data_IF_899470862150
#
_entry.id   IF_899470862150
#
_cell.length_a   1.000
_cell.length_b   1.000
_cell.length_c   1.000
_cell.angle_alpha   90.00
_cell.angle_beta   90.00
_cell.angle_gamma   90.00
#
_symmetry.space_group_name_H-M   'P 1'
#
loop_
_entity.id
_entity.type
_entity.pdbx_description
1 polymer ?
#
# COMPACT_ATOMS: atom_id res chain seq x y z
N UNK A 1 -114.69 -10.61 38.05
CA UNK A 1 -114.74 -10.38 39.93
C UNK A 1 -113.45 -10.52 39.86
N UNK A 2 -112.33 -9.43 40.32
CA UNK A 2 -110.77 -9.47 40.85
C UNK A 2 -110.13 -10.65 40.40
N UNK A 3 -108.38 -10.14 40.54
CA UNK A 3 -108.05 -9.37 41.05
C UNK A 3 -106.11 -9.74 40.67
N UNK A 4 -105.17 -8.78 40.10
CA UNK A 4 -104.03 -9.19 40.31
C UNK A 4 -102.68 -9.75 39.61
N UNK A 5 -101.91 -8.82 39.32
CA UNK A 5 -100.85 -8.64 38.37
C UNK A 5 -99.68 -9.95 38.75
N UNK A 6 -98.65 -10.24 38.09
CA UNK A 6 -97.07 -10.27 38.51
C UNK A 6 -96.27 -10.24 37.38
N UNK A 7 -95.32 -9.40 37.07
CA UNK A 7 -93.89 -9.48 36.25
C UNK A 7 -92.82 -10.84 36.11
N UNK A 8 -92.20 -11.23 34.94
CA UNK A 8 -91.58 -11.82 34.82
C UNK A 8 -90.31 -11.48 33.86
N UNK A 9 -89.34 -11.23 33.81
CA UNK A 9 -88.42 -10.90 33.02
C UNK A 9 -87.43 -12.41 32.15
N UNK A 10 -87.51 -12.15 30.97
CA UNK A 10 -86.91 -12.85 30.34
C UNK A 10 -85.88 -12.49 29.47
N UNK A 11 -84.78 -12.51 29.48
CA UNK A 11 -83.59 -11.78 28.67
C UNK A 11 -83.84 -12.65 27.08
N UNK A 12 -83.94 -12.34 26.14
CA UNK A 12 -83.53 -13.12 24.46
C UNK A 12 -82.53 -12.05 24.07
N UNK A 13 -81.19 -12.92 23.83
CA UNK A 13 -80.01 -11.79 23.43
C UNK A 13 -80.31 -11.70 21.70
N UNK A 14 -80.20 -10.74 21.25
CA UNK A 14 -80.22 -10.56 19.68
C UNK A 14 -79.09 -9.75 19.34
N UNK A 15 -78.55 -10.41 18.54
CA UNK A 15 -77.03 -10.32 18.23
C UNK A 15 -77.44 -8.72 17.02
N UNK A 16 -76.82 -7.69 17.21
CA UNK A 16 -76.29 -6.92 16.61
C UNK A 16 -75.59 -6.49 15.94
N UNK A 17 -74.71 -6.35 15.08
CA UNK A 17 -73.75 -6.30 14.24
C UNK A 17 -73.32 -5.04 14.67
N UNK A 18 -71.85 -5.15 15.51
CA UNK A 18 -70.45 -4.04 15.75
C UNK A 18 -70.13 -3.94 13.66
N UNK A 19 -70.49 -2.65 13.49
CA UNK A 19 -69.67 -2.28 12.18
C UNK A 19 -68.16 -1.65 12.32
N UNK A 20 -67.39 -2.17 12.47
CA UNK A 20 -66.05 -2.04 12.62
C UNK A 20 -65.45 -1.45 11.31
N UNK A 21 -64.65 0.43 11.45
CA UNK A 21 -64.57 0.91 10.49
C UNK A 21 -63.16 -0.35 9.81
N UNK A 22 -63.37 -0.53 8.66
CA UNK A 22 -62.25 -0.74 7.59
C UNK A 22 -61.19 0.27 8.02
N UNK A 23 -60.19 -0.71 8.86
CA UNK A 23 -58.56 0.08 8.23
C UNK A 23 -58.46 -0.42 6.88
N UNK A 24 -58.10 0.57 6.46
CA UNK A 24 -57.56 0.03 4.89
C UNK A 24 -55.65 -0.39 5.00
N UNK A 25 -55.57 -1.14 5.28
CA UNK A 25 -53.64 -0.97 5.27
C UNK A 25 -53.60 -0.85 3.75
N UNK A 26 -52.45 0.47 4.12
CA UNK A 26 -51.85 0.83 2.95
C UNK A 26 -50.75 -0.23 2.72
N UNK A 27 -51.24 -0.96 1.34
CA UNK A 27 -50.11 -2.48 0.61
C UNK A 27 -48.82 -1.29 0.22
N UNK A 28 -47.81 -1.73 0.97
CA UNK A 28 -46.46 -1.19 0.44
C UNK A 28 -46.35 -1.18 -0.67
N UNK A 29 -46.54 -0.82 -1.66
CA UNK A 29 -46.53 -1.04 -3.15
C UNK A 29 -44.72 -0.71 -3.28
N UNK A 30 -44.25 -1.80 -3.31
CA UNK A 30 -42.75 -1.32 -4.01
C UNK A 30 -42.84 -1.66 -5.33
N UNK A 31 -42.49 -0.63 -5.92
CA UNK A 31 -42.07 -0.60 -7.30
C UNK A 31 -40.95 -0.72 -7.07
N UNK A 32 -40.06 -1.82 -8.30
CA UNK A 32 -38.64 -1.87 -8.40
C UNK A 32 -38.65 -1.37 -9.65
N UNK A 33 -37.21 -0.70 -9.88
CA UNK A 33 -36.70 0.06 -11.34
C UNK A 33 -35.59 -0.79 -10.92
N UNK A 34 -34.91 -1.06 -12.66
CA UNK A 34 -33.43 -1.37 -12.92
C UNK A 34 -32.40 -0.13 -12.86
N UNK A 35 -31.53 -0.18 -12.40
CA UNK A 35 -30.22 0.51 -12.53
C UNK A 35 -29.12 0.17 -13.24
N UNK A 36 -28.64 0.59 -14.05
CA UNK A 36 -27.49 0.32 -14.53
C UNK A 36 -26.04 1.11 -15.12
N UNK A 37 -25.15 0.44 -14.83
CA UNK A 37 -23.99 1.21 -14.76
C UNK A 37 -22.82 0.56 -15.63
N UNK A 38 -22.14 1.05 -16.55
CA UNK A 38 -20.81 0.41 -17.16
C UNK A 38 -19.56 0.76 -16.71
N UNK A 39 -18.28 0.39 -16.41
CA UNK A 39 -16.98 0.80 -16.00
C UNK A 39 -16.21 0.40 -17.03
N UNK A 40 -15.02 1.66 -17.20
CA UNK A 40 -13.66 1.07 -17.91
C UNK A 40 -12.44 1.37 -17.23
N UNK A 41 -11.56 0.50 -17.41
CA UNK A 41 -9.99 0.35 -16.72
C UNK A 41 -9.75 1.81 -16.91
N UNK A 42 -8.80 1.83 -15.25
CA UNK A 42 -8.31 3.38 -15.19
C UNK A 42 -7.02 3.82 -16.44
N UNK A 43 -7.00 5.23 -16.23
CA UNK A 43 -6.56 5.93 -17.30
C UNK A 43 -4.87 5.70 -16.97
N UNK A 44 -4.09 6.20 -18.12
CA UNK A 44 -2.57 5.43 -18.31
C UNK A 44 -1.77 6.88 -17.86
N UNK A 45 -2.45 7.38 -16.74
CA UNK A 45 -1.54 8.69 -16.44
C UNK A 45 -0.98 8.48 -15.12
N UNK A 46 0.36 8.81 -15.22
CA UNK A 46 0.92 8.99 -14.35
C UNK A 46 0.36 9.85 -12.58
N UNK A 47 0.27 8.95 -11.87
CA UNK A 47 -0.54 8.86 -10.97
C UNK A 47 0.84 9.31 -9.45
N UNK A 48 1.02 10.90 -8.93
CA UNK A 48 1.48 10.66 -8.16
C UNK A 48 1.60 10.12 -6.63
N UNK A 49 2.70 9.20 -6.11
CA UNK A 49 2.57 8.06 -5.11
C UNK A 49 1.60 9.37 -3.75
N UNK A 50 1.62 8.37 -2.74
CA UNK A 50 0.72 8.68 -1.75
C UNK A 50 1.85 8.57 -0.25
N UNK A 51 2.20 9.64 0.73
CA UNK A 51 3.07 9.59 1.94
C UNK A 51 2.66 8.27 2.16
N UNK A 52 3.89 6.99 2.52
CA UNK A 52 3.99 6.28 3.13
C UNK A 52 3.32 5.66 4.65
N UNK A 53 3.65 7.00 5.31
CA UNK A 53 3.42 6.83 6.81
C UNK A 53 1.87 7.84 7.27
N UNK A 54 1.70 8.60 6.27
CA UNK A 54 0.34 9.60 6.78
C UNK A 54 -1.04 8.72 6.24
N UNK A 55 -1.67 8.69 7.45
CA UNK A 55 -3.08 8.04 7.76
C UNK A 55 -3.88 8.56 6.60
N UNK A 56 -4.14 9.88 6.48
CA UNK A 56 -4.54 10.40 5.03
C UNK A 56 -3.98 9.97 3.87
N UNK A 57 -4.20 9.59 2.89
CA UNK A 57 -3.27 8.99 1.39
C UNK A 57 -3.58 10.76 0.92
N UNK A 58 -2.26 11.33 0.94
CA UNK A 58 -2.31 12.90 0.49
C UNK A 58 -0.79 12.10 -0.86
N UNK A 59 -1.05 12.68 -2.02
CA UNK A 59 0.01 12.47 -2.98
C UNK A 59 1.17 13.54 -2.59
N UNK A 60 2.31 12.63 -2.92
CA UNK A 60 3.72 13.38 -2.78
C UNK A 60 4.86 12.94 -3.72
N UNK A 61 5.36 13.99 -4.13
CA UNK A 61 6.46 13.56 -5.17
C UNK A 61 7.73 13.97 -4.49
N UNK A 62 8.40 12.39 -5.14
CA UNK A 62 9.66 12.53 -4.37
C UNK A 62 10.77 13.27 -4.82
N UNK A 63 11.44 14.01 -3.77
CA UNK A 63 12.66 15.04 -4.35
C UNK A 63 13.71 14.62 -3.84
N UNK A 64 14.59 13.79 -3.44
CA UNK A 64 15.69 13.27 -3.33
C UNK A 64 16.33 13.95 -4.79
N UNK A 65 17.73 14.75 -4.54
CA UNK A 65 18.16 15.86 -4.98
C UNK A 65 18.94 15.84 -6.13
N UNK A 66 19.31 14.30 -6.69
CA UNK A 66 19.93 14.37 -7.85
C UNK A 66 19.19 12.85 -9.16
N UNK A 67 18.70 12.21 -8.45
CA UNK A 67 18.34 11.63 -9.26
C UNK A 67 17.03 11.31 -10.11
N UNK A 68 16.71 11.04 -11.35
CA UNK A 68 15.95 11.05 -11.88
C UNK A 68 14.25 10.53 -11.40
N UNK A 69 13.23 12.12 -11.82
CA UNK A 69 11.69 11.45 -10.85
C UNK A 69 12.24 9.86 -10.98
N UNK A 70 11.18 9.21 -10.01
CA UNK A 70 10.64 7.60 -9.86
C UNK A 70 10.03 7.29 -11.32
N UNK A 71 11.05 6.39 -11.79
CA UNK A 71 10.82 5.96 -13.35
C UNK A 71 9.12 5.27 -13.30
N UNK A 72 8.31 5.80 -13.85
CA UNK A 72 6.96 5.36 -13.70
C UNK A 72 7.01 4.24 -15.33
N UNK A 73 7.33 3.11 -14.70
CA UNK A 73 7.30 1.73 -15.59
C UNK A 73 6.08 1.46 -15.97
N UNK A 74 5.84 0.79 -17.20
CA UNK A 74 5.20 1.64 -18.61
C UNK A 74 3.39 2.50 -18.07
N UNK A 75 3.62 2.95 -18.21
CA UNK A 75 1.93 3.68 -18.04
C UNK A 75 0.43 2.69 -18.79
N UNK A 76 -0.11 2.02 -17.27
CA UNK A 76 -1.12 1.45 -17.67
C UNK A 76 -1.85 0.99 -17.01
N UNK A 77 -3.19 0.57 -16.79
CA UNK A 77 -4.33 0.36 -15.81
C UNK A 77 -3.37 -0.36 -14.87
N UNK A 78 -2.60 -1.10 -14.54
CA UNK A 78 -1.62 -1.63 -14.04
C UNK A 78 -0.15 -1.33 -14.26
N UNK A 79 0.21 -0.86 -12.70
CA UNK A 79 1.20 0.20 -13.10
C UNK A 79 2.22 0.25 -11.02
N UNK A 80 3.34 0.73 -11.51
CA UNK A 80 4.30 1.23 -10.41
C UNK A 80 4.13 2.28 -10.51
N UNK A 81 3.47 2.87 -9.33
CA UNK A 81 3.47 4.96 -8.94
C UNK A 81 4.67 5.02 -7.77
N UNK A 82 5.54 4.01 -7.70
CA UNK A 82 6.76 4.38 -6.53
C UNK A 82 7.35 3.43 -6.39
N UNK A 83 8.63 3.14 -6.49
CA UNK A 83 10.14 2.60 -6.37
C UNK A 83 11.20 3.54 -5.50
N UNK A 84 11.75 2.86 -4.72
CA UNK A 84 12.22 3.45 -3.63
C UNK A 84 13.82 4.09 -4.36
N UNK A 85 14.20 5.34 -3.77
CA UNK A 85 15.78 6.03 -4.23
C UNK A 85 16.31 5.83 -3.00
N UNK A 86 17.59 4.44 -2.87
CA UNK A 86 18.11 4.17 -1.84
C UNK A 86 19.72 5.33 -1.73
N UNK A 87 19.12 5.88 -0.50
CA UNK A 87 21.13 6.70 -0.47
C UNK A 87 21.42 6.28 0.70
N UNK A 88 22.72 5.29 1.19
CA UNK A 88 23.14 5.22 2.21
C UNK A 88 24.34 6.41 2.68
N UNK A 89 24.24 7.61 1.90
CA UNK A 89 24.98 8.61 2.94
C UNK A 89 26.39 8.72 2.78
N UNK A 90 27.14 9.29 3.64
CA UNK A 90 28.09 9.40 3.78
C UNK A 90 28.99 8.40 4.87
N UNK A 91 29.81 7.66 4.81
CA UNK A 91 29.78 6.30 5.68
C UNK A 91 31.51 5.93 5.97
N UNK A 92 31.86 5.64 7.04
CA UNK A 92 33.26 5.38 7.44
C UNK A 92 34.02 3.90 6.85
N UNK A 93 34.68 3.96 5.99
CA UNK A 93 35.71 2.69 5.72
C UNK A 93 35.82 1.92 7.05
N UNK A 94 35.48 0.22 6.54
CA UNK A 94 35.84 -0.52 7.41
C UNK A 94 36.96 -1.78 6.74
N UNK A 95 37.83 -2.33 7.49
CA UNK A 95 38.81 -3.24 7.26
C UNK A 95 37.73 -4.98 7.46
N UNK A 96 36.92 -4.54 8.20
CA UNK A 96 36.30 -5.85 8.20
C UNK A 96 34.55 -5.75 7.16
N UNK A 97 34.22 -6.82 7.42
CA UNK A 97 32.58 -6.58 7.23
C UNK A 97 31.95 -5.71 7.68
N UNK A 98 31.33 -4.60 6.84
CA UNK A 98 30.24 -3.38 7.48
C UNK A 98 29.50 -3.38 6.94
N UNK A 99 28.34 -3.08 8.15
CA UNK A 99 26.88 -2.99 7.40
C UNK A 99 26.42 -0.84 7.52
N UNK A 100 26.14 -0.70 6.46
CA UNK A 100 25.70 0.47 6.47
C UNK A 100 23.78 0.99 5.97
N UNK A 101 23.33 1.86 6.90
CA UNK A 101 22.26 1.89 6.76
C UNK A 101 21.81 3.20 6.08
N UNK A 102 20.23 3.04 5.04
CA UNK A 102 19.71 3.75 4.28
C UNK A 102 19.77 5.01 5.21
N UNK A 103 19.79 6.33 4.18
CA UNK A 103 18.62 7.60 4.49
C UNK A 103 17.60 7.28 4.28
N UNK A 104 16.33 8.64 5.33
CA UNK A 104 14.99 8.44 4.80
C UNK A 104 14.85 8.87 3.40
N UNK A 105 13.97 8.41 3.46
CA UNK A 105 13.25 9.09 1.31
C UNK A 105 12.56 10.75 1.77
N UNK A 106 12.99 11.67 1.00
CA UNK A 106 12.29 13.05 1.13
C UNK A 106 11.55 12.92 0.00
N UNK A 107 10.54 13.03 0.41
CA UNK A 107 8.91 13.37 -0.34
C UNK A 107 8.20 14.72 -0.23
N UNK A 108 8.06 15.48 -1.10
CA UNK A 108 7.64 16.60 -0.64
C UNK A 108 6.01 16.46 -0.81
N UNK A 109 5.00 17.15 -0.26
CA UNK A 109 3.82 17.05 -0.03
C UNK A 109 3.26 18.13 -1.02
N UNK A 110 2.49 17.73 -1.67
CA UNK A 110 2.01 18.52 -2.88
C UNK A 110 0.96 19.71 -2.78
N UNK A 111 0.08 19.40 -1.76
CA UNK A 111 -0.85 20.14 -0.98
C UNK A 111 0.04 21.58 -0.53
N UNK A 112 0.85 21.08 0.69
CA UNK A 112 1.63 22.16 1.80
C UNK A 112 2.76 22.35 1.09
N UNK A 113 3.22 21.82 -0.27
CA UNK A 113 4.73 22.24 -0.37
C UNK A 113 5.78 21.59 0.49
N UNK A 114 5.39 20.97 1.58
CA UNK A 114 6.40 20.66 2.68
C UNK A 114 7.57 19.30 2.21
N UNK A 115 8.67 19.27 2.58
CA UNK A 115 9.35 18.31 2.17
C UNK A 115 9.48 17.49 3.66
N UNK A 116 9.02 16.24 3.50
CA UNK A 116 9.47 15.31 5.12
C UNK A 116 10.24 14.15 4.77
N UNK A 117 10.63 13.46 5.55
CA UNK A 117 11.82 12.12 5.39
C UNK A 117 10.15 11.04 5.87
N UNK A 118 10.72 10.16 4.78
CA UNK A 118 9.50 8.27 5.12
C UNK A 118 10.52 7.61 4.54
N UNK A 119 10.19 6.17 5.09
CA UNK A 119 10.55 4.85 4.87
C UNK A 119 10.62 4.67 3.27
N UNK A 120 11.84 4.12 2.94
CA UNK A 120 11.40 3.46 1.74
C UNK A 120 10.25 2.74 1.50
N UNK A 121 9.70 2.84 0.21
CA UNK A 121 8.14 1.80 -0.02
C UNK A 121 8.22 2.17 -1.63
N UNK A 122 7.50 0.57 -2.11
CA UNK A 122 7.41 0.74 -3.48
C UNK A 122 5.43 0.84 -3.33
N UNK A 123 4.67 1.45 -4.36
CA UNK A 123 3.32 1.60 -4.47
C UNK A 123 3.31 1.34 -5.90
N UNK A 124 1.75 0.30 -5.95
CA UNK A 124 1.23 -0.46 -6.99
C UNK A 124 -0.03 -0.19 -7.45
N UNK A 125 -0.13 0.13 -8.30
CA UNK A 125 -1.84 0.34 -8.70
C UNK A 125 -2.39 -0.45 -9.74
N UNK A 126 -3.20 -1.44 -9.03
CA UNK A 126 -4.14 -2.04 -10.73
C UNK A 126 -5.90 -1.94 -10.46
N UNK A 127 -5.45 -0.96 -12.05
CA UNK A 127 -7.23 -0.46 -11.89
C UNK A 127 -7.60 -1.37 -13.34
N UNK A 128 -7.07 -2.27 -13.96
CA UNK A 128 -7.41 -2.67 -14.99
C UNK A 128 -8.50 -3.94 -15.21
N UNK A 129 -8.96 -4.00 -13.77
CA UNK A 129 -10.25 -4.35 -14.16
C UNK A 129 -10.23 -6.16 -14.86
N UNK A 130 -9.43 -6.46 -14.96
CA UNK A 130 -9.31 -7.75 -15.37
C UNK A 130 -8.72 -8.69 -14.10
N UNK A 131 -8.35 -8.40 -12.86
CA UNK A 131 -7.81 -8.95 -12.09
C UNK A 131 -6.91 -10.43 -11.75
N UNK A 132 -6.29 -10.25 -12.71
CA UNK A 132 -5.26 -11.47 -13.62
C UNK A 132 -3.78 -11.76 -12.30
N UNK A 133 -3.90 -10.74 -11.54
CA UNK A 133 -3.00 -10.60 -10.55
C UNK A 133 -1.47 -10.17 -11.01
N UNK A 134 -0.51 -9.98 -10.25
CA UNK A 134 0.48 -9.20 -10.37
C UNK A 134 1.52 -9.30 -9.60
N UNK A 135 2.96 -9.46 -9.92
CA UNK A 135 4.18 -9.24 -9.07
C UNK A 135 5.16 -7.95 -9.35
N UNK A 136 5.80 -7.81 -7.99
CA UNK A 136 6.98 -6.96 -8.31
C UNK A 136 8.05 -8.06 -7.60
N UNK A 137 8.89 -7.68 -8.68
CA UNK A 137 10.60 -8.17 -8.26
C UNK A 137 11.63 -6.87 -8.71
N UNK A 138 12.80 -6.76 -7.70
CA UNK A 138 13.72 -6.31 -7.84
C UNK A 138 14.95 -7.02 -7.97
N UNK A 139 16.05 -6.95 -8.98
CA UNK A 139 17.30 -7.01 -9.14
C UNK A 139 18.36 -6.51 -9.15
N UNK A 140 19.79 -7.02 -9.00
CA UNK A 140 20.94 -6.44 -8.58
C UNK A 140 21.88 -7.45 -9.14
N UNK A 141 23.22 -6.97 -9.12
CA UNK A 141 24.18 -7.45 -9.71
C UNK A 141 25.36 -7.44 -8.44
N UNK A 142 24.84 -6.93 -7.68
CA UNK A 142 25.48 -6.49 -5.69
C UNK A 142 27.26 -5.84 -6.51
N UNK A 143 27.33 -5.52 -7.98
CA UNK A 143 28.05 -4.88 -7.59
C UNK A 143 28.56 -3.12 -7.51
N UNK A 144 28.68 -2.53 -6.74
CA UNK A 144 28.56 -0.68 -6.47
C UNK A 144 29.89 -0.49 -7.26
N UNK A 145 30.04 0.53 -8.34
CA UNK A 145 30.42 1.20 -9.08
C UNK A 145 31.30 2.37 -8.64
N UNK A 146 32.35 2.53 -8.64
CA UNK A 146 33.20 3.76 -8.66
C UNK A 146 34.40 4.19 -10.00
N UNK A 147 34.41 5.74 -9.81
CA UNK A 147 35.73 5.92 -10.83
C UNK A 147 37.02 5.16 -10.40
N UNK A 148 37.41 4.91 -9.36
CA UNK A 148 38.37 4.18 -8.82
C UNK A 148 38.49 2.76 -8.62
N UNK A 149 36.76 1.88 -8.59
CA UNK A 149 36.79 0.49 -8.41
C UNK A 149 35.23 0.06 -8.26
N UNK A 150 35.48 -0.83 -8.25
CA UNK A 150 34.70 -1.62 -7.69
C UNK A 150 34.28 -2.57 -6.26
N UNK A 151 32.98 -2.46 -5.32
CA UNK A 151 32.34 -3.05 -4.71
C UNK A 151 32.03 -3.47 -4.62
N UNK A 152 31.97 -5.02 -4.28
CA UNK A 152 30.47 -5.81 -4.39
C UNK A 152 29.71 -5.71 -2.21
N UNK A 153 28.23 -5.51 -2.63
CA UNK A 153 26.97 -5.23 -1.70
C UNK A 153 26.59 -6.44 -1.70
N UNK A 154 25.67 -6.50 -1.01
CA UNK A 154 23.86 -6.80 -0.90
C UNK A 154 23.60 -5.68 0.00
N UNK A 155 22.09 -5.80 -0.64
CA UNK A 155 21.10 -4.92 -0.07
C UNK A 155 20.08 -5.08 0.77
N UNK A 156 19.71 -5.55 1.54
CA UNK A 156 18.52 -5.95 2.26
C UNK A 156 17.65 -5.06 2.84
N UNK A 157 16.27 -5.11 2.46
CA UNK A 157 14.98 -4.61 2.93
C UNK A 157 14.11 -5.15 3.88
N UNK A 158 14.35 -4.75 5.00
CA UNK A 158 13.27 -5.66 5.98
C UNK A 158 12.26 -4.68 6.80
N UNK A 159 11.23 -6.04 7.46
CA UNK A 159 10.60 -5.24 8.46
C UNK A 159 9.26 -4.45 7.24
N UNK A 160 8.78 -4.95 6.63
CA UNK A 160 7.70 -4.65 5.60
C UNK A 160 6.54 -4.57 6.20
N UNK A 161 5.46 -3.94 6.17
CA UNK A 161 4.30 -3.32 6.58
C UNK A 161 3.78 -3.22 5.37
N UNK A 162 2.68 -3.60 4.92
CA UNK A 162 1.69 -3.69 3.74
C UNK A 162 0.35 -2.68 4.00
N UNK A 163 0.38 -1.71 3.16
CA UNK A 163 -0.91 -0.61 3.40
C UNK A 163 -1.79 -0.86 2.53
N UNK A 164 -2.83 -0.69 2.33
CA UNK A 164 -3.84 -0.47 1.43
C UNK A 164 -4.41 1.12 1.27
N UNK A 165 -4.44 1.07 0.01
CA UNK A 165 -4.82 2.71 -0.35
C UNK A 165 -6.30 2.85 -0.93
N UNK A 166 -7.30 3.81 -0.60
CA UNK A 166 -8.35 3.65 -1.59
C UNK A 166 -9.75 3.16 -0.72
N UNK A 167 -9.42 2.84 0.49
CA UNK A 167 -10.81 2.09 1.21
C UNK A 167 -10.26 0.66 1.07
N UNK A 168 -8.82 0.24 1.00
CA UNK A 168 -8.09 -1.04 1.23
C UNK A 168 -7.49 -1.53 1.85
N UNK A 169 -7.89 -0.34 3.28
CA UNK A 169 -7.07 -0.78 4.32
C UNK A 169 -7.88 -1.62 5.41
N UNK A 170 -6.80 -2.84 5.62
CA UNK A 170 -7.98 -3.41 6.42
C UNK A 170 -9.03 -4.53 5.64
N UNK A 171 -8.40 -4.62 4.09
CA UNK A 171 -8.73 -5.75 3.40
C UNK A 171 -8.34 -6.93 2.77
N UNK A 172 -8.15 -7.40 4.03
CA UNK A 172 -6.90 -8.59 4.08
C UNK A 172 -7.10 -9.85 2.84
N UNK A 173 -8.37 -10.11 2.88
CA UNK A 173 -8.49 -11.27 1.59
C UNK A 173 -8.13 -10.63 0.02
N UNK A 174 -8.34 -9.33 -0.08
CA UNK A 174 -8.01 -8.71 -1.23
C UNK A 174 -6.55 -8.62 -1.44
N UNK A 175 -5.76 -8.51 -0.16
CA UNK A 175 -4.69 -8.00 -0.24
C UNK A 175 -3.43 -8.70 -0.93
N UNK A 176 -2.28 -7.91 -1.79
CA UNK A 176 -1.41 -8.38 -2.00
C UNK A 176 -0.73 -9.42 -1.07
N UNK A 177 0.31 -10.11 -0.98
CA UNK A 177 1.50 -10.69 -0.17
C UNK A 177 2.56 -9.74 -0.09
N UNK A 178 3.19 -8.98 0.67
CA UNK A 178 4.33 -8.44 0.78
C UNK A 178 5.48 -9.46 1.08
N UNK A 179 6.83 -9.39 0.75
CA UNK A 179 8.02 -10.40 1.16
C UNK A 179 8.50 -9.54 2.41
N UNK A 180 8.70 -10.12 4.08
CA UNK A 180 9.11 -9.38 4.90
C UNK A 180 10.58 -9.13 4.74
N UNK A 181 11.22 -9.77 4.15
CA UNK A 181 12.35 -9.75 3.71
C UNK A 181 13.09 -9.81 2.65
N UNK A 182 13.38 -8.77 1.94
CA UNK A 182 13.80 -8.69 0.42
C UNK A 182 15.59 -8.51 0.63
N UNK A 183 16.41 -9.39 -0.01
CA UNK A 183 17.98 -9.64 -0.51
C UNK A 183 18.29 -9.64 -1.80
N UNK A 184 19.07 -8.87 -2.40
CA UNK A 184 19.38 -8.47 -3.78
C UNK A 184 20.55 -8.11 -3.58
N UNK A 185 21.34 -8.87 -4.74
CA UNK A 185 23.30 -8.88 -5.07
C UNK A 185 23.80 -10.18 -5.47
N UNK A 186 25.15 -10.15 -5.16
CA UNK A 186 25.60 -11.54 -6.22
C UNK A 186 24.92 -12.70 -6.27
N UNK A 187 25.09 -13.02 -4.91
CA UNK A 187 24.47 -14.53 -3.95
C UNK A 187 22.59 -14.57 -4.51
N UNK A 188 22.01 -13.51 -4.21
CA UNK A 188 20.51 -13.12 -4.58
C UNK A 188 20.60 -11.78 -6.04
N UNK A 189 20.66 -12.45 -6.84
CA UNK A 189 20.81 -11.54 -7.96
C UNK A 189 19.01 -10.94 -8.39
N UNK A 190 18.10 -11.35 -7.88
CA UNK A 190 16.42 -10.99 -7.91
C UNK A 190 15.84 -11.36 -6.84
N UNK A 191 14.71 -10.66 -6.06
CA UNK A 191 14.00 -11.22 -5.21
C UNK A 191 12.46 -10.76 -5.44
N UNK A 192 11.65 -11.43 -5.05
CA UNK A 192 10.24 -10.51 -5.21
C UNK A 192 10.14 -9.84 -3.72
N UNK A 193 9.41 -8.92 -3.97
CA UNK A 193 9.15 -7.76 -3.26
C UNK A 193 7.27 -8.10 -2.96
N UNK A 194 6.28 -7.99 -4.17
CA UNK A 194 5.39 -8.02 -3.68
C UNK A 194 4.52 -8.92 -4.47
N UNK A 195 3.15 -9.78 -4.25
CA UNK A 195 2.87 -10.79 -5.12
C UNK A 195 1.06 -10.54 -5.27
N UNK A 196 0.34 -10.37 -5.86
CA UNK A 196 -1.32 -10.21 -5.63
C UNK A 196 -1.22 -11.41 -6.78
N UNK A 197 -2.07 -12.48 -6.41
CA UNK A 197 -2.47 -13.31 -7.16
C UNK A 197 -3.93 -13.00 -7.88
N UNK A 198 -4.82 -14.04 -8.48
CA UNK A 198 -5.75 -13.36 -9.56
C UNK A 198 -7.40 -13.25 -8.38
N UNK A 199 -7.72 -12.37 -8.59
CA UNK A 199 -8.79 -11.43 -8.12
C UNK A 199 -8.10 -11.21 -6.89
N UNK A 200 -6.70 -10.59 -6.28
CA UNK A 200 -6.35 -9.60 -5.49
C UNK A 200 -5.49 -8.69 -5.47
N UNK A 201 -4.75 -7.55 -4.90
CA UNK A 201 -4.11 -6.67 -5.36
C UNK A 201 -5.02 -5.71 -6.52
N UNK A 202 -5.86 -5.46 -6.62
CA UNK A 202 -6.85 -4.51 -7.27
C UNK A 202 -6.94 -3.25 -6.35
N UNK A 203 -7.08 -2.08 -7.03
CA UNK A 203 -6.57 -0.72 -6.58
C UNK A 203 -5.14 -0.56 -6.14
N UNK A 204 -4.78 0.24 -5.18
CA UNK A 204 -3.56 0.79 -5.08
C UNK A 204 -2.82 0.15 -3.64
N UNK A 205 -1.68 -0.30 -3.60
CA UNK A 205 -1.23 -1.11 -2.72
C UNK A 205 0.37 -0.74 -2.44
N UNK A 206 0.69 -0.59 -0.62
CA UNK A 206 1.95 0.09 -0.99
C UNK A 206 2.81 -1.22 -0.05
N UNK A 207 3.68 -1.35 -0.07
CA UNK A 207 4.60 -2.12 0.47
C UNK A 207 6.14 -0.97 1.37
N UNK A 208 5.92 -0.93 2.50
CA UNK A 208 6.71 0.53 3.29
C UNK A 208 7.83 -0.86 3.93
N UNK A 209 9.06 -0.54 3.55
CA UNK A 209 10.42 -0.90 4.94
C UNK A 209 10.87 0.08 5.44
N UNK A 210 10.47 0.07 6.75
CA UNK A 210 11.05 1.30 8.01
C UNK A 210 9.26 1.81 8.36
N UNK A 211 9.91 3.20 9.38
CA UNK A 211 8.95 4.09 9.76
C UNK A 211 10.06 4.98 10.46
N UNK A 212 10.17 6.07 9.89
CA UNK A 212 10.73 7.46 10.10
C UNK A 212 9.98 7.82 11.10
N UNK A 213 9.21 7.46 11.78
CA UNK A 213 8.31 8.49 13.11
C UNK A 213 8.54 7.58 14.42
N UNK A 214 8.28 5.97 14.52
CA UNK A 214 7.58 5.24 15.43
C UNK A 214 8.26 4.08 14.99
N UNK A 215 9.98 3.75 14.72
CA UNK A 215 10.68 2.74 14.57
C UNK A 215 11.67 2.54 13.64
N UNK A 216 12.74 1.43 13.91
CA UNK A 216 13.43 0.84 12.83
C UNK A 216 14.18 1.82 12.31
N UNK A 217 14.94 2.79 13.50
CA UNK A 217 16.04 4.17 13.01
C UNK A 217 17.38 3.74 13.46
N UNK A 218 18.35 4.04 13.15
CA UNK A 218 19.91 3.43 13.61
C UNK A 218 20.83 5.64 13.30
N UNK A 219 21.30 5.63 14.15
CA UNK A 219 22.42 6.71 14.50
C UNK A 219 23.24 6.28 13.40
N UNK A 220 23.70 7.06 12.18
CA UNK A 220 24.75 7.08 11.52
C UNK A 220 26.16 7.61 12.05
N UNK A 221 26.79 6.82 11.22
CA UNK A 221 28.87 7.54 11.81
C UNK A 221 28.43 8.79 11.60
N UNK A 222 28.21 9.98 11.12
CA UNK A 222 27.56 11.13 10.85
C UNK A 222 26.65 11.79 12.34
N UNK A 223 26.25 10.92 13.00
CA UNK A 223 25.37 11.15 13.67
C UNK A 223 23.63 11.83 13.39
N UNK A 224 23.41 11.54 11.72
CA UNK A 224 22.45 11.45 11.37
C UNK A 224 21.22 10.57 11.83
N UNK A 225 19.86 10.33 11.53
CA UNK A 225 18.88 9.32 11.91
C UNK A 225 18.82 8.73 10.48
N UNK A 226 18.99 6.79 10.65
CA UNK A 226 19.02 6.35 9.30
C UNK A 226 17.89 5.14 9.30
N UNK A 227 17.29 4.79 7.85
CA UNK A 227 16.49 3.64 8.38
C UNK A 227 17.50 2.42 8.46
N UNK A 228 16.89 2.32 9.48
CA UNK A 228 17.31 0.51 9.77
C UNK A 228 17.28 -0.47 8.98
N UNK A 229 15.74 -0.54 8.24
CA UNK A 229 15.34 -1.48 7.56
C UNK A 229 15.53 -1.34 6.29
N UNK A 230 16.57 -0.49 6.05
CA UNK A 230 17.33 -0.81 4.76
C UNK A 230 18.82 -0.52 4.91
N UNK A 231 19.36 -1.56 4.65
CA UNK A 231 21.18 -1.95 4.70
C UNK A 231 21.73 -2.67 3.15
N UNK A 232 22.69 -1.91 3.61
CA UNK A 232 24.03 -2.53 2.45
C UNK A 232 24.79 -3.18 3.73
N UNK A 233 25.34 -4.63 3.02
CA UNK A 233 26.27 -5.28 3.46
C UNK A 233 27.41 -5.17 2.69
N UNK A 234 28.98 -4.23 2.82
CA UNK A 234 30.09 -4.68 2.60
C UNK A 234 30.76 -6.25 2.88
N UNK A 235 31.18 -7.18 2.08
CA UNK A 235 32.02 -7.21 2.86
C UNK A 235 33.24 -7.34 3.11
N UNK A 236 34.38 -8.03 3.86
CA UNK A 236 35.85 -7.82 3.83
C UNK A 236 36.58 -8.18 3.10
N UNK A 237 37.79 -7.42 3.01
CA UNK A 237 38.84 -7.48 1.93
C UNK A 237 38.82 -6.77 0.37
N UNK A 238 37.42 -5.65 0.64
CA UNK A 238 37.26 -4.90 -0.45
C UNK A 238 38.23 -3.68 -0.68
N UNK A 239 39.12 -3.36 -1.67
CA UNK A 239 39.63 -1.65 -1.63
C UNK A 239 38.33 -0.66 -2.05
N UNK A 240 37.95 0.03 -0.57
CA UNK A 240 37.37 1.16 -0.91
C UNK A 240 38.05 2.44 -0.98
N UNK A 241 37.85 3.24 -1.73
CA UNK A 241 38.60 4.04 -1.86
C UNK A 241 37.53 5.68 -1.37
N UNK A 242 38.58 6.26 -0.12
CA UNK A 242 37.42 7.34 0.42
C UNK A 242 37.46 8.64 -0.26
N UNK A 243 36.22 9.22 -0.35
CA UNK A 243 36.25 10.33 -1.33
C UNK A 243 35.17 9.90 -2.19
N UNK A 244 35.01 8.71 -2.79
CA UNK A 244 34.70 8.61 -4.05
C UNK A 244 32.98 7.91 -3.81
N UNK A 245 32.28 7.99 -4.92
CA UNK A 245 30.96 7.23 -4.95
C UNK A 245 30.59 6.38 -5.67
N UNK A 246 29.95 5.81 -4.59
CA UNK A 246 29.55 4.29 -5.24
C UNK A 246 28.47 3.67 -5.65
N UNK A 247 27.81 3.26 -6.90
CA UNK A 247 26.29 3.13 -7.26
C UNK A 247 26.21 1.98 -7.57
N UNK A 248 24.90 1.24 -7.68
CA UNK A 248 24.44 0.08 -8.27
C UNK A 248 23.51 0.20 -8.68
N UNK A 249 23.37 -0.53 -9.70
CA UNK A 249 22.20 -0.21 -10.00
C UNK A 249 20.95 -1.46 -9.75
N UNK A 250 19.64 -0.93 -9.79
CA UNK A 250 18.47 -1.80 -9.29
C UNK A 250 17.56 -1.86 -10.32
N UNK A 251 16.85 -3.19 -11.16
CA UNK A 251 16.06 -3.29 -11.64
C UNK A 251 14.72 -3.29 -11.38
N UNK A 252 13.85 -2.91 -11.22
CA UNK A 252 12.59 -2.70 -10.87
C UNK A 252 11.43 -3.70 -11.94
N UNK A 253 10.36 -4.30 -11.60
CA UNK A 253 9.95 -5.41 -12.80
C UNK A 253 8.57 -5.53 -12.29
N UNK A 254 7.86 -5.24 -12.97
CA UNK A 254 5.95 -5.37 -12.71
C UNK A 254 5.62 -6.49 -13.80
N UNK A 255 5.19 -8.04 -12.88
CA UNK A 255 4.70 -8.77 -14.24
C UNK A 255 3.55 -9.00 -13.79
N UNK A 256 2.68 -8.94 -14.77
CA UNK A 256 0.90 -9.70 -14.47
C UNK A 256 0.75 -11.12 -15.17
N UNK A 257 -0.86 -11.61 -14.81
CA UNK A 257 -0.81 -12.98 -14.53
C UNK A 257 0.32 -14.34 -14.29
N UNK A 258 -0.05 -14.33 -12.83
CA UNK A 258 0.85 -15.13 -12.04
C UNK A 258 -0.13 -16.49 -12.41
#
# INVERSE_FOLDING_TARGET
MKKINTTTVLCALALSAVVAPSVSSAANQSVNGDAKVEFKAGVNTPVNPVDPEDKEPKPVDPTEPDTEKPVVYPGGALRINHIPTISFGVNEISAKQADYFAQFEKVKDLESGTVKEKASYVEVADESGEFKGWAVKVSSDGVFRSAKGNIDGTITLSSAALRGLNGMDGQVDKAPVANGTVIVGKDAPTAEVLKAEAGKGYNTWQVVYGNSVTGNTVKGSDDTIRNAAVKLTVPEGQAVYAGEEYTASLVWTLEQGL
#
